data_IF_505115256024
#
_entry.id   IF_505115256024
#
_cell.length_a   1.000
_cell.length_b   1.000
_cell.length_c   1.000
_cell.angle_alpha   90.00
_cell.angle_beta   90.00
_cell.angle_gamma   90.00
#
_symmetry.space_group_name_H-M   'P 1'
#
loop_
_entity.id
_entity.type
_entity.pdbx_description
1 polymer ?
#
# COMPACT_ATOMS: atom_id res chain seq x y z
N UNK A 1 -29.69 9.57 12.57
CA UNK A 1 -29.85 8.90 11.08
C UNK A 1 -28.24 9.62 10.75
N UNK A 2 -27.62 8.79 10.70
CA UNK A 2 -26.07 8.66 10.47
C UNK A 2 -25.94 8.53 9.52
N UNK A 3 -25.41 10.08 8.28
CA UNK A 3 -24.73 9.24 6.51
C UNK A 3 -23.92 9.20 7.09
N UNK A 4 -23.96 7.74 6.77
CA UNK A 4 -22.25 6.83 5.76
C UNK A 4 -22.16 7.45 4.66
N UNK A 5 -20.77 8.53 4.98
CA UNK A 5 -20.26 8.96 3.60
C UNK A 5 -20.07 7.58 3.15
N UNK A 6 -20.23 7.09 1.60
CA UNK A 6 -19.73 6.48 1.16
C UNK A 6 -18.85 6.94 0.53
N UNK A 7 -17.65 6.30 0.98
CA UNK A 7 -16.39 6.92 0.11
C UNK A 7 -16.36 6.37 -1.56
N UNK A 8 -16.06 6.76 -2.30
CA UNK A 8 -15.85 6.07 -3.29
C UNK A 8 -15.11 5.31 -3.25
N UNK A 9 -15.03 3.60 -3.56
CA UNK A 9 -14.52 2.73 -3.60
C UNK A 9 -13.06 3.15 -4.47
N UNK A 10 -12.12 2.71 -3.79
CA UNK A 10 -10.85 2.65 -3.99
C UNK A 10 -10.79 1.81 -5.10
N UNK A 11 -10.13 2.53 -6.42
CA UNK A 11 -9.75 1.85 -8.00
C UNK A 11 -9.52 0.64 -7.94
N UNK A 12 -9.34 -0.14 -6.72
CA UNK A 12 -8.97 -1.50 -6.75
C UNK A 12 -9.03 -2.83 -7.78
N UNK A 13 -8.59 -2.48 -9.24
CA UNK A 13 -8.08 -2.87 -9.81
C UNK A 13 -7.63 -4.31 -10.05
N UNK A 14 -8.02 -5.50 -10.08
CA UNK A 14 -7.32 -7.10 -10.19
C UNK A 14 -6.34 -6.70 -11.07
N UNK A 15 -4.93 -7.87 -10.86
CA UNK A 15 -3.99 -8.03 -11.62
C UNK A 15 -3.75 -8.93 -12.44
N UNK A 16 -3.31 -9.38 -13.65
CA UNK A 16 -2.49 -10.38 -13.89
C UNK A 16 -0.93 -10.63 -14.54
N UNK A 17 -0.85 -11.70 -13.01
CA UNK A 17 0.55 -11.88 -12.49
C UNK A 17 1.28 -12.83 -13.04
N UNK A 18 0.11 -13.20 -14.45
CA UNK A 18 0.36 -14.88 -14.62
C UNK A 18 0.98 -14.46 -16.05
N UNK A 19 0.23 -13.70 -16.95
CA UNK A 19 0.27 -13.18 -18.18
C UNK A 19 1.87 -12.68 -18.92
N UNK A 20 2.16 -11.77 -17.86
CA UNK A 20 3.41 -11.51 -18.31
C UNK A 20 5.03 -11.62 -17.67
N UNK A 21 4.80 -13.09 -17.08
CA UNK A 21 6.00 -14.24 -16.47
C UNK A 21 7.09 -14.34 -17.61
N UNK A 22 6.69 -14.35 -18.37
CA UNK A 22 7.63 -14.56 -19.41
C UNK A 22 8.46 -13.22 -19.94
N UNK A 23 7.97 -11.83 -19.67
CA UNK A 23 8.79 -11.08 -19.88
C UNK A 23 9.58 -10.50 -19.02
N UNK A 24 10.61 -10.06 -19.48
CA UNK A 24 11.59 -9.46 -18.54
C UNK A 24 10.79 -7.56 -18.47
N UNK A 25 10.86 -7.60 -17.32
CA UNK A 25 10.49 -5.83 -17.00
C UNK A 25 11.96 -5.67 -16.68
N UNK A 26 11.90 -4.25 -16.72
CA UNK A 26 13.47 -3.17 -15.64
C UNK A 26 12.21 -3.41 -14.26
N UNK A 27 13.47 -3.20 -12.98
CA UNK A 27 13.09 -3.21 -12.07
C UNK A 27 12.65 -1.58 -11.71
N UNK A 28 11.49 -1.18 -11.25
CA UNK A 28 11.59 0.06 -11.11
C UNK A 28 11.52 0.71 -9.42
N UNK A 29 12.34 -0.44 -8.26
CA UNK A 29 12.55 0.14 -6.55
C UNK A 29 12.83 1.42 -7.04
N UNK A 30 14.13 1.81 -7.49
CA UNK A 30 14.57 3.17 -6.87
C UNK A 30 13.93 4.11 -8.03
N UNK A 31 13.02 4.17 -9.50
CA UNK A 31 12.03 5.28 -9.74
C UNK A 31 10.88 5.38 -8.79
N UNK A 32 10.48 3.93 -7.62
CA UNK A 32 9.57 4.38 -7.03
C UNK A 32 9.65 5.25 -5.59
N UNK A 33 10.65 4.54 -4.86
CA UNK A 33 11.42 4.99 -4.05
C UNK A 33 11.79 6.25 -4.05
N UNK A 34 12.18 7.16 -5.05
CA UNK A 34 12.83 8.24 -5.70
C UNK A 34 11.47 9.25 -5.27
N UNK A 35 9.78 8.52 -6.04
CA UNK A 35 9.19 9.71 -6.30
C UNK A 35 8.58 9.28 -4.63
N UNK A 36 8.21 8.72 -3.83
CA UNK A 36 7.95 8.80 -2.43
C UNK A 36 8.44 9.13 -1.98
N UNK A 37 9.96 8.89 -1.97
CA UNK A 37 10.75 10.20 -0.94
C UNK A 37 10.39 11.57 -0.90
N UNK A 38 10.51 11.99 -2.56
CA UNK A 38 10.19 13.32 -2.77
C UNK A 38 8.88 13.58 -2.07
N UNK A 39 8.14 12.82 -2.09
CA UNK A 39 6.55 12.60 -2.27
C UNK A 39 6.18 13.80 -0.42
N UNK A 40 7.28 12.72 0.27
CA UNK A 40 7.42 12.79 1.90
C UNK A 40 7.96 14.34 2.20
N UNK A 41 9.09 14.48 1.39
CA UNK A 41 10.18 15.75 1.61
C UNK A 41 8.82 17.26 1.16
N UNK A 42 8.27 16.72 0.16
CA UNK A 42 7.03 18.20 -0.57
C UNK A 42 5.89 18.21 1.05
N UNK A 43 5.82 16.73 1.96
CA UNK A 43 4.75 17.11 2.60
C UNK A 43 4.90 17.42 3.97
N UNK A 44 6.37 17.16 4.54
CA UNK A 44 6.95 17.87 5.44
C UNK A 44 7.10 19.42 5.01
N UNK A 45 7.75 19.48 3.87
CA UNK A 45 7.78 21.31 3.44
C UNK A 45 5.99 22.04 3.92
N UNK A 46 5.31 21.44 3.47
CA UNK A 46 4.35 22.01 4.11
C UNK A 46 3.41 21.93 4.78
N UNK A 47 3.67 21.50 5.70
CA UNK A 47 3.55 20.79 7.05
C UNK A 47 4.17 22.08 8.08
N UNK A 48 5.42 22.37 7.54
CA UNK A 48 5.86 23.33 8.25
C UNK A 48 5.58 24.67 7.99
N UNK A 49 5.59 24.94 6.60
CA UNK A 49 4.76 26.43 5.53
C UNK A 49 3.26 26.67 6.41
N UNK A 50 2.46 25.54 6.42
CA UNK A 50 1.21 25.92 7.48
C UNK A 50 1.54 26.32 8.91
N UNK A 51 2.01 26.12 9.55
CA UNK A 51 2.89 26.50 10.60
C UNK A 51 3.28 28.13 10.81
N UNK A 52 3.78 28.22 9.72
CA UNK A 52 4.30 29.63 9.14
C UNK A 52 2.99 30.65 8.74
N UNK A 53 2.33 30.17 8.37
CA UNK A 53 0.84 30.87 8.00
C UNK A 53 0.00 31.29 9.53
N UNK A 54 0.11 30.05 9.94
CA UNK A 54 -0.78 30.35 11.23
C UNK A 54 -0.18 31.11 12.48
N UNK A 55 1.15 31.43 12.51
CA UNK A 55 2.17 32.47 13.24
C UNK A 55 1.91 34.08 12.68
N UNK A 56 1.44 34.25 11.09
CA UNK A 56 1.04 35.48 10.76
C UNK A 56 -0.40 35.78 11.17
N UNK A 57 -1.18 35.00 11.22
CA UNK A 57 -2.75 35.10 11.11
C UNK A 57 -3.01 35.80 12.63
N UNK A 58 -1.90 34.86 13.58
CA UNK A 58 -2.10 34.98 15.38
C UNK A 58 -0.97 34.91 15.88
N UNK A 59 -0.30 36.30 16.11
CA UNK A 59 0.52 36.56 17.08
C UNK A 59 0.35 35.95 18.29
N UNK A 60 -0.84 35.50 19.23
CA UNK A 60 -1.13 34.97 19.85
C UNK A 60 -1.39 33.91 20.45
N UNK A 61 -0.92 32.95 19.02
CA UNK A 61 -0.94 31.25 19.06
C UNK A 61 0.18 31.10 19.80
N UNK A 62 -0.11 30.13 21.28
CA UNK A 62 1.02 29.11 22.20
C UNK A 62 2.01 28.87 21.01
N UNK A 63 2.82 28.32 21.64
CA UNK A 63 4.51 27.97 20.72
C UNK A 63 4.19 26.46 21.03
N UNK A 64 3.47 25.76 21.34
CA UNK A 64 3.70 24.53 22.00
C UNK A 64 2.61 23.78 20.83
N UNK A 65 2.52 24.39 19.83
CA UNK A 65 2.03 24.11 17.95
C UNK A 65 2.48 23.75 17.54
N UNK A 66 4.00 23.47 17.52
CA UNK A 66 5.32 23.58 16.36
C UNK A 66 5.28 22.79 15.26
N UNK A 67 5.31 21.25 16.13
CA UNK A 67 5.12 20.41 14.99
C UNK A 67 3.74 19.78 15.45
N UNK A 68 2.79 20.23 14.48
CA UNK A 68 1.34 19.68 14.69
C UNK A 68 1.16 18.55 14.14
N UNK A 69 1.28 17.10 14.51
CA UNK A 69 0.67 15.79 13.89
C UNK A 69 -0.09 15.62 13.12
N UNK A 70 -1.33 16.12 13.38
CA UNK A 70 -2.56 15.84 12.34
C UNK A 70 -2.24 16.71 11.13
N UNK A 71 -1.86 18.00 11.13
CA UNK A 71 -1.28 18.48 9.97
C UNK A 71 -0.12 17.77 9.48
N UNK A 72 0.97 17.33 9.91
CA UNK A 72 1.80 16.72 9.28
C UNK A 72 1.21 14.93 8.24
N UNK A 73 0.36 14.22 9.08
CA UNK A 73 -0.21 13.46 8.11
C UNK A 73 -1.56 13.54 7.38
N UNK A 74 -1.76 14.77 7.34
CA UNK A 74 -2.79 15.66 6.78
C UNK A 74 -2.25 15.75 5.16
N UNK A 75 -0.91 16.27 5.49
CA UNK A 75 -0.01 16.71 4.17
C UNK A 75 0.48 15.23 3.82
N UNK A 76 0.98 14.26 4.61
CA UNK A 76 1.74 12.87 3.69
C UNK A 76 0.31 12.07 3.33
N UNK A 77 -1.28 12.07 3.86
CA UNK A 77 -2.01 11.33 3.28
C UNK A 77 -2.61 12.18 1.57
N UNK A 78 -2.48 13.44 1.67
CA UNK A 78 -2.83 14.74 0.54
C UNK A 78 -1.40 14.22 -0.85
N UNK A 79 -0.26 14.30 -0.62
CA UNK A 79 0.78 13.75 -0.93
C UNK A 79 1.23 12.49 -1.66
N UNK A 80 0.37 11.19 -0.94
CA UNK A 80 0.78 9.89 -0.98
C UNK A 80 0.12 9.55 -1.50
N UNK A 81 -1.70 9.37 -1.66
CA UNK A 81 -2.75 8.71 -1.93
C UNK A 81 -3.86 9.75 -2.52
N UNK A 82 -3.90 10.84 -1.61
CA UNK A 82 -5.16 11.97 -1.27
C UNK A 82 -5.28 12.96 -2.34
N UNK A 83 -5.82 12.87 -3.14
CA UNK A 83 -6.01 14.58 -4.29
C UNK A 83 -7.23 14.25 -4.45
N UNK A 84 -7.34 16.09 -4.32
CA UNK A 84 -8.25 16.87 -4.33
C UNK A 84 -8.94 16.78 -6.21
N UNK A 85 -9.89 16.02 -6.83
CA UNK A 85 -10.43 16.57 -7.76
C UNK A 85 -10.89 17.99 -7.70
N UNK A 86 -10.51 18.76 -7.86
CA UNK A 86 -10.83 20.49 -7.78
C UNK A 86 -12.38 20.54 -8.40
N UNK A 87 -12.61 20.20 -9.60
CA UNK A 87 -13.59 20.37 -10.55
C UNK A 87 -15.18 19.79 -9.82
N UNK A 88 -15.32 18.57 -8.81
CA UNK A 88 -15.77 17.64 -8.59
C UNK A 88 -15.84 17.79 -7.05
N UNK A 89 -14.75 17.93 -6.17
CA UNK A 89 -14.94 17.79 -4.69
C UNK A 89 -14.56 16.54 -4.07
N UNK A 90 -14.69 15.59 -5.22
CA UNK A 90 -14.17 14.56 -5.06
C UNK A 90 -12.80 13.61 -4.32
N UNK A 91 -12.60 13.41 -3.36
CA UNK A 91 -11.15 12.93 -3.01
C UNK A 91 -11.29 11.55 -3.67
N UNK A 92 -9.83 11.45 -4.53
CA UNK A 92 -9.20 9.99 -5.70
C UNK A 92 -7.74 9.77 -5.16
N UNK A 93 -7.54 8.64 -4.91
CA UNK A 93 -6.31 8.06 -4.68
C UNK A 93 -5.27 7.96 -6.24
N UNK A 94 -4.49 8.85 -6.30
CA UNK A 94 -4.42 9.51 -7.51
C UNK A 94 -2.78 8.69 -7.81
N UNK A 95 -2.17 8.45 -6.32
CA UNK A 95 -0.93 7.78 -7.02
C UNK A 95 -0.15 6.72 -7.62
N UNK A 96 -1.38 5.84 -7.67
CA UNK A 96 -1.28 4.88 -8.75
C UNK A 96 -1.57 5.09 -10.15
N UNK A 97 -2.57 5.85 -10.47
CA UNK A 97 -2.64 6.40 -12.13
C UNK A 97 -1.66 7.40 -12.33
N UNK A 98 -0.53 7.71 -11.51
CA UNK A 98 0.51 8.84 -11.67
C UNK A 98 1.37 8.03 -11.88
N UNK A 99 1.63 6.54 -11.31
CA UNK A 99 2.60 5.71 -11.15
C UNK A 99 2.84 4.90 -12.73
N UNK A 100 1.48 4.89 -13.33
CA UNK A 100 1.21 4.22 -14.48
C UNK A 100 1.52 5.17 -15.26
N UNK A 101 1.36 6.52 -15.64
CA UNK A 101 2.31 7.37 -16.12
C UNK A 101 3.62 7.78 -16.27
N UNK A 102 3.79 7.51 -15.22
CA UNK A 102 5.71 7.15 -14.38
C UNK A 102 6.54 6.69 -14.91
N UNK A 103 5.58 4.78 -14.59
CA UNK A 103 6.43 3.79 -14.93
C UNK A 103 5.97 3.35 -16.19
N UNK A 104 5.64 4.10 -17.14
CA UNK A 104 4.82 3.67 -18.38
C UNK A 104 5.95 2.82 -19.76
N UNK A 105 7.15 2.92 -19.05
CA UNK A 105 7.95 2.16 -20.12
C UNK A 105 8.89 1.39 -19.44
N UNK A 106 8.25 0.99 -18.36
CA UNK A 106 8.69 0.11 -17.06
C UNK A 106 7.65 -1.29 -16.42
N UNK A 107 6.37 -1.14 -16.92
CA UNK A 107 5.30 -1.65 -16.69
C UNK A 107 4.60 -2.36 -17.94
N UNK A 108 3.78 -3.22 -17.76
CA UNK A 108 3.26 -4.27 -18.77
C UNK A 108 1.56 -4.24 -17.88
N UNK A 109 0.77 -3.33 -19.37
CA UNK A 109 -0.22 -3.11 -19.15
C UNK A 109 -0.75 -4.19 -20.38
N UNK A 110 -2.22 -4.94 -19.67
CA UNK A 110 -2.75 -5.70 -20.38
C UNK A 110 -4.33 -5.38 -19.88
N UNK A 111 -4.76 -5.57 -21.25
CA UNK A 111 -6.68 -5.59 -21.47
C UNK A 111 -7.42 -7.12 -20.73
N UNK A 112 -8.53 -6.94 -20.12
CA UNK A 112 -9.21 -7.66 -19.68
C UNK A 112 -9.44 -9.14 -20.53
N UNK A 113 -9.72 -8.80 -21.80
CA UNK A 113 -10.20 -9.75 -22.84
C UNK A 113 -8.61 -10.47 -23.19
N UNK A 114 -7.49 -10.26 -22.77
CA UNK A 114 -6.16 -10.91 -22.87
C UNK A 114 -5.93 -11.52 -21.40
N UNK A 115 -5.94 -11.26 -20.39
CA UNK A 115 -6.09 -11.59 -19.07
C UNK A 115 -6.87 -12.76 -18.89
N UNK A 116 -6.21 -13.56 -17.66
CA UNK A 116 -6.64 -14.74 -16.74
C UNK A 116 -7.83 -15.01 -16.53
N UNK A 117 -9.00 -13.52 -16.39
CA UNK A 117 -9.65 -13.33 -16.19
C UNK A 117 -10.61 -12.83 -16.60
N UNK A 118 -10.58 -12.97 -18.00
CA UNK A 118 -11.45 -12.75 -19.63
C UNK A 118 -12.47 -13.80 -19.21
N UNK A 119 -12.96 -14.81 -18.85
CA UNK A 119 -14.42 -15.35 -19.12
C UNK A 119 -14.57 -15.46 -17.77
N UNK A 120 -14.55 -14.56 -16.64
CA UNK A 120 -15.27 -14.03 -15.87
C UNK A 120 -16.49 -13.25 -16.42
N UNK A 121 -18.14 -14.01 -15.98
CA UNK A 121 -18.98 -12.88 -16.27
C UNK A 121 -19.38 -11.78 -15.50
N UNK A 122 -19.78 -11.11 -16.22
CA UNK A 122 -20.29 -9.44 -15.67
C UNK A 122 -21.18 -9.83 -14.04
N UNK A 123 -21.75 -10.68 -13.70
CA UNK A 123 -22.33 -11.28 -12.42
C UNK A 123 -21.56 -11.68 -11.46
N UNK A 124 -20.23 -11.92 -12.03
CA UNK A 124 -19.87 -12.52 -11.25
C UNK A 124 -18.25 -12.07 -10.76
N UNK A 125 -17.88 -10.60 -11.72
CA UNK A 125 -17.19 -9.95 -11.22
C UNK A 125 -17.53 -8.74 -12.13
N UNK A 126 -18.25 -7.79 -11.38
CA UNK A 126 -18.84 -6.69 -12.87
C UNK A 126 -17.94 -5.62 -12.58
N UNK A 127 -17.04 -5.47 -11.13
CA UNK A 127 -15.87 -4.35 -11.34
C UNK A 127 -14.60 -4.72 -12.59
N UNK A 128 -14.82 -5.71 -11.95
CA UNK A 128 -13.33 -6.15 -13.48
C UNK A 128 -13.63 -5.99 -14.79
N UNK A 129 -15.51 -6.05 -15.41
CA UNK A 129 -16.20 -5.58 -16.87
C UNK A 129 -16.56 -3.80 -16.73
N UNK A 130 -15.65 -3.69 -15.58
CA UNK A 130 -16.05 -1.69 -15.64
C UNK A 130 -14.49 -1.48 -15.03
N UNK A 131 -13.83 -1.84 -14.85
CA UNK A 131 -12.49 -1.03 -14.68
C UNK A 131 -11.50 -1.59 -15.41
N UNK A 132 -10.33 -0.76 -15.26
CA UNK A 132 -9.12 -1.36 -16.08
C UNK A 132 -8.43 -2.55 -15.49
N UNK A 133 -7.35 -3.39 -15.77
CA UNK A 133 -6.82 -4.20 -14.84
C UNK A 133 -5.35 -3.22 -14.01
N UNK A 134 -5.31 -3.66 -13.42
CA UNK A 134 -3.50 -2.44 -12.71
C UNK A 134 -2.55 -3.38 -13.45
N UNK A 135 -1.95 -2.52 -14.01
CA UNK A 135 -0.49 -2.48 -14.67
C UNK A 135 0.20 -3.20 -13.57
N UNK A 136 1.25 -4.19 -13.91
CA UNK A 136 2.49 -4.73 -13.55
C UNK A 136 3.32 -4.17 -13.53
N UNK A 137 4.48 -4.46 -12.64
CA UNK A 137 5.71 -3.88 -12.67
C UNK A 137 6.46 -4.71 -11.90
N UNK A 138 7.70 -4.69 -12.32
CA UNK A 138 9.34 -5.22 -11.12
C UNK A 138 9.54 -4.39 -10.30
N UNK A 139 9.49 -4.99 -9.06
CA UNK A 139 9.95 -4.42 -7.94
C UNK A 139 10.78 -5.55 -7.42
N UNK A 140 12.39 -5.03 -7.42
CA UNK A 140 12.72 -5.99 -6.49
C UNK A 140 13.02 -7.40 -6.84
N UNK A 141 12.43 -7.67 -8.17
CA UNK A 141 12.52 -9.20 -8.40
C UNK A 141 11.43 -9.63 -8.32
N UNK A 142 10.33 -8.82 -7.66
CA UNK A 142 8.60 -9.59 -7.77
C UNK A 142 7.91 -9.18 -8.83
N UNK A 143 6.94 -9.36 -9.16
CA UNK A 143 6.12 -9.04 -10.21
C UNK A 143 5.03 -8.29 -9.16
N UNK A 144 4.63 -6.84 -9.22
CA UNK A 144 3.39 -6.45 -8.30
C UNK A 144 2.78 -5.52 -9.23
N UNK A 145 1.03 -5.83 -9.05
CA UNK A 145 0.40 -4.81 -9.32
C UNK A 145 0.85 -3.14 -8.50
N UNK A 146 0.41 -2.49 -9.54
CA UNK A 146 0.58 -0.84 -8.87
C UNK A 146 -0.62 -0.52 -8.03
N UNK A 147 -1.81 -1.44 -8.13
CA UNK A 147 -2.20 -1.03 -6.98
C UNK A 147 -2.27 -1.65 -6.16
N UNK A 148 -0.86 -2.64 -5.37
CA UNK A 148 -1.09 -2.94 -3.88
C UNK A 148 0.18 -1.53 -3.83
N UNK A 149 0.36 -0.95 -4.04
CA UNK A 149 0.52 0.44 -4.31
C UNK A 149 -0.25 1.35 -3.58
N UNK A 150 -0.95 1.39 -4.04
CA UNK A 150 -2.54 2.40 -3.88
C UNK A 150 -3.07 1.30 -2.08
N UNK A 151 -2.81 0.11 -1.98
CA UNK A 151 -2.94 -0.85 -0.57
C UNK A 151 -2.20 -0.38 0.11
N UNK A 152 -1.27 -0.10 0.08
CA UNK A 152 0.23 0.17 0.90
C UNK A 152 0.12 1.49 1.28
N UNK A 153 -0.31 2.59 0.90
CA UNK A 153 -0.44 3.96 1.38
C UNK A 153 -1.93 3.85 1.84
N UNK A 154 -3.17 3.45 1.11
CA UNK A 154 -4.50 3.96 1.23
C UNK A 154 -5.06 2.95 2.42
N UNK A 155 -5.40 1.57 2.35
CA UNK A 155 -5.37 0.81 3.24
C UNK A 155 -4.50 1.05 4.44
N UNK A 156 -3.23 1.15 4.38
CA UNK A 156 -2.40 0.74 5.38
C UNK A 156 -2.36 2.33 6.48
N UNK A 157 -2.84 3.14 5.81
CA UNK A 157 -3.22 4.30 6.48
C UNK A 157 -4.50 3.91 7.30
N UNK A 158 -5.29 3.62 6.67
CA UNK A 158 -6.88 2.71 7.87
C UNK A 158 -6.41 2.04 8.50
N UNK A 159 -5.65 0.75 8.01
CA UNK A 159 -4.89 -0.16 9.58
C UNK A 159 -4.12 1.21 10.46
N UNK A 160 -3.52 1.93 10.21
CA UNK A 160 -3.01 2.44 11.26
C UNK A 160 -4.04 3.72 12.34
N UNK A 161 -4.91 4.25 11.81
CA UNK A 161 -5.94 4.40 11.96
C UNK A 161 -6.86 4.07 13.22
N UNK A 162 -6.90 2.85 13.06
CA UNK A 162 -7.64 1.83 13.33
C UNK A 162 -7.01 1.22 15.02
N UNK A 163 -5.73 1.47 14.47
CA UNK A 163 -4.87 0.79 15.79
C UNK A 163 -4.58 2.21 16.82
N UNK A 164 -4.02 3.57 15.95
CA UNK A 164 -3.59 4.23 17.03
C UNK A 164 -4.83 5.54 17.65
N UNK A 165 -5.59 4.89 16.80
CA UNK A 165 -6.71 6.36 17.63
C UNK A 165 -8.18 5.54 17.47
N UNK A 166 -8.54 4.15 17.51
CA UNK A 166 -9.24 3.47 17.78
C UNK A 166 -9.11 2.50 18.79
N UNK A 167 -7.64 2.21 19.10
CA UNK A 167 -7.12 1.72 19.80
C UNK A 167 -7.14 -0.18 19.83
N UNK A 168 -7.33 -0.26 18.42
CA UNK A 168 -7.86 -1.67 17.95
C UNK A 168 -6.29 -2.34 17.77
N UNK A 169 -6.22 -3.65 18.51
CA UNK A 169 -5.10 -4.75 18.06
C UNK A 169 -5.03 -5.12 16.40
N UNK A 170 -3.77 -5.02 16.13
CA UNK A 170 -3.12 -5.55 14.78
C UNK A 170 -4.11 -6.98 14.25
N UNK A 171 -4.27 -7.65 14.73
CA UNK A 171 -4.91 -9.27 14.44
C UNK A 171 -6.55 -8.61 14.25
N UNK A 172 -7.29 -7.58 15.07
CA UNK A 172 -9.13 -7.31 14.64
C UNK A 172 -8.86 -6.42 13.56
N UNK A 173 -7.63 -5.56 13.33
CA UNK A 173 -7.39 -4.81 12.00
C UNK A 173 -7.15 -5.24 10.94
N UNK A 174 -6.46 -6.51 10.52
CA UNK A 174 -6.13 -7.30 9.62
C UNK A 174 -6.95 -8.25 9.43
N UNK A 175 -8.25 -8.96 10.21
CA UNK A 175 -9.41 -9.45 10.38
C UNK A 175 -10.20 -8.06 9.53
N UNK A 176 -10.34 -7.28 10.22
CA UNK A 176 -10.96 -6.40 9.49
C UNK A 176 -10.75 -5.90 8.10
N UNK A 177 -9.77 -5.95 7.22
CA UNK A 177 -9.18 -5.12 6.43
C UNK A 177 -9.49 -6.76 5.12
N UNK A 178 -9.51 -8.04 5.56
CA UNK A 178 -10.10 -9.61 5.35
C UNK A 178 -11.55 -9.75 4.94
N UNK A 179 -12.40 -8.78 5.86
CA UNK A 179 -13.92 -8.63 5.52
C UNK A 179 -13.82 -7.89 4.35
N UNK A 180 -13.20 -6.59 4.77
CA UNK A 180 -13.20 -5.50 3.27
C UNK A 180 -13.02 -6.12 1.86
N UNK A 181 -12.07 -7.38 2.08
CA UNK A 181 -11.33 -7.73 0.54
C UNK A 181 -12.16 -8.79 0.71
N UNK A 182 -13.16 -9.57 1.31
CA UNK A 182 -14.05 -11.00 1.60
C UNK A 182 -15.36 -9.96 1.02
N UNK A 183 -15.73 -8.89 0.94
CA UNK A 183 -16.81 -7.96 0.93
C UNK A 183 -16.81 -7.07 -0.31
N UNK A 184 -15.77 -5.64 0.16
CA UNK A 184 -16.46 -4.74 -0.85
C UNK A 184 -15.33 -4.26 -1.97
N UNK A 185 -14.46 -5.00 -1.46
CA UNK A 185 -13.15 -4.60 -2.94
C UNK A 185 -12.90 -5.67 -3.67
N UNK A 186 -13.25 -7.43 -3.27
CA UNK A 186 -12.87 -8.48 -3.60
C UNK A 186 -13.89 -9.46 -4.47
N UNK A 187 -14.32 -10.24 -3.41
CA UNK A 187 -15.48 -11.27 -3.92
C UNK A 187 -16.69 -10.56 -4.32
N UNK A 188 -17.16 -9.78 -3.61
CA UNK A 188 -18.41 -9.35 -4.18
C UNK A 188 -18.27 -8.45 -5.60
N UNK A 189 -17.08 -7.97 -6.04
CA UNK A 189 -17.28 -7.17 -6.70
C UNK A 189 -16.39 -7.30 -8.02
N UNK A 190 -15.12 -7.73 -7.47
CA UNK A 190 -14.01 -8.86 -8.55
C UNK A 190 -14.57 -10.28 -8.78
N UNK A 191 -14.53 -11.24 -7.72
CA UNK A 191 -14.46 -12.09 -8.00
C UNK A 191 -13.63 -12.66 -7.08
N UNK A 192 -12.62 -12.11 -6.99
CA UNK A 192 -11.11 -12.71 -6.90
C UNK A 192 -11.43 -12.22 -5.07
N UNK A 193 -10.00 -12.47 -4.64
CA UNK A 193 -9.92 -12.37 -3.06
C UNK A 193 -7.95 -12.32 -3.26
N UNK A 194 -7.81 -10.96 -3.08
CA UNK A 194 -6.52 -11.07 -2.95
C UNK A 194 -5.57 -11.34 -1.29
N UNK A 195 -4.72 -11.90 -1.62
CA UNK A 195 -3.87 -12.17 -0.10
C UNK A 195 -2.60 -11.00 -0.09
N UNK A 196 -2.01 -10.91 -1.70
CA UNK A 196 -1.05 -9.63 -2.07
C UNK A 196 -1.91 -8.16 -1.26
N UNK A 197 -2.88 -8.04 -1.50
CA UNK A 197 -3.45 -6.87 -1.13
C UNK A 197 -2.91 -6.56 0.67
N UNK A 198 -3.69 -7.54 1.29
CA UNK A 198 -3.76 -8.01 2.98
C UNK A 198 -2.56 -7.85 3.25
N UNK A 199 -1.76 -8.77 2.60
CA UNK A 199 -0.12 -8.14 2.89
C UNK A 199 0.82 -6.55 2.58
N UNK A 200 0.43 -6.08 1.31
CA UNK A 200 0.41 -5.01 1.08
C UNK A 200 -0.24 -3.79 2.17
N UNK A 201 -1.21 -4.26 2.54
CA UNK A 201 -1.95 -3.24 3.82
C UNK A 201 -1.03 -3.13 4.88
N UNK A 202 -0.77 -4.76 5.53
CA UNK A 202 0.17 -4.94 6.80
C UNK A 202 1.34 -4.38 6.69
N UNK A 203 1.93 -4.06 5.01
CA UNK A 203 3.13 -3.23 5.48
C UNK A 203 3.35 -1.76 5.05
N UNK A 204 1.68 -1.84 4.95
CA UNK A 204 1.64 0.28 4.58
C UNK A 204 1.87 0.30 6.21
N UNK A 205 0.59 -0.32 7.21
CA UNK A 205 0.54 0.28 8.58
C UNK A 205 1.90 0.32 8.97
N UNK A 206 3.13 -0.43 8.70
CA UNK A 206 3.87 -0.36 9.22
C UNK A 206 5.04 0.60 8.67
N UNK A 207 4.64 1.33 7.51
CA UNK A 207 5.23 2.98 7.30
C UNK A 207 4.51 3.88 7.74
N UNK A 208 3.14 4.01 7.93
CA UNK A 208 2.95 4.92 8.59
C UNK A 208 3.20 5.09 10.54
N UNK A 209 3.41 3.96 10.71
CA UNK A 209 3.72 3.65 12.22
C UNK A 209 5.30 4.16 12.15
N UNK A 210 6.24 4.28 11.42
CA UNK A 210 7.67 4.41 11.26
C UNK A 210 7.71 5.86 10.51
N UNK A 211 6.77 6.59 10.68
CA UNK A 211 6.42 8.11 9.68
C UNK A 211 6.97 9.05 11.35
N UNK A 212 6.60 8.68 12.09
CA UNK A 212 7.11 8.96 13.83
C UNK A 212 7.50 8.21 14.82
N UNK A 213 7.59 6.45 14.07
CA UNK A 213 8.15 5.65 15.11
C UNK A 213 7.09 5.59 16.45
N UNK A 214 5.64 5.60 16.26
CA UNK A 214 4.54 5.66 17.65
C UNK A 214 4.84 4.27 18.57
N UNK A 215 4.91 3.64 17.62
CA UNK A 215 4.83 1.83 18.25
C UNK A 215 6.38 0.73 17.89
N UNK A 216 6.20 0.11 18.73
CA UNK A 216 7.06 -1.09 17.95
C UNK A 216 7.26 -1.89 16.94
N UNK A 217 7.66 -1.75 15.40
CA UNK A 217 7.31 -2.86 14.64
C UNK A 217 7.30 -4.43 14.74
N UNK A 218 5.77 -5.01 15.01
CA UNK A 218 5.58 -6.10 15.35
C UNK A 218 6.32 -7.29 14.19
N UNK A 219 6.79 -6.87 13.52
CA UNK A 219 7.39 -8.35 12.33
C UNK A 219 9.16 -8.13 12.96
N UNK A 220 9.53 -6.91 13.49
CA UNK A 220 10.95 -6.84 14.05
C UNK A 220 11.13 -7.35 15.33
N UNK A 221 12.22 -8.44 15.62
CA UNK A 221 12.93 -8.46 16.88
C UNK A 221 12.79 -7.29 17.79
N UNK A 222 13.49 -6.99 18.80
CA UNK A 222 13.07 -6.30 20.11
C UNK A 222 14.59 -5.41 19.75
N UNK A 223 15.40 -5.89 19.46
CA UNK A 223 17.10 -5.54 18.96
C UNK A 223 16.78 -4.45 18.15
N UNK A 224 15.98 -4.75 16.57
CA UNK A 224 15.70 -4.05 15.70
C UNK A 224 14.44 -2.96 15.80
N UNK A 225 13.70 -2.82 17.11
CA UNK A 225 13.26 -1.95 16.81
C UNK A 225 13.81 -0.84 17.95
N UNK A 226 14.59 -1.43 19.13
CA UNK A 226 15.37 -0.33 19.45
C UNK A 226 16.76 0.59 19.01
N UNK A 227 16.79 0.12 17.31
CA UNK A 227 17.73 0.57 16.77
C UNK A 227 16.85 1.71 15.55
N UNK A 228 15.35 1.43 15.68
CA UNK A 228 14.99 2.07 14.37
C UNK A 228 14.83 3.50 14.39
N UNK A 229 14.75 3.94 13.70
CA UNK A 229 14.59 5.52 13.17
C UNK A 229 13.35 5.81 12.52
N UNK A 230 12.91 7.04 13.10
CA UNK A 230 11.68 7.76 12.30
C UNK A 230 11.73 7.83 10.71
N UNK A 231 11.14 8.21 9.94
CA UNK A 231 11.22 8.90 8.66
C UNK A 231 11.27 10.50 9.30
N UNK A 232 10.62 11.26 9.83
CA UNK A 232 10.30 12.39 10.29
C UNK A 232 10.50 12.60 12.00
N UNK A 233 11.24 13.79 12.38
CA UNK A 233 11.41 14.25 13.70
C UNK A 233 10.42 15.62 13.50
N UNK A 234 10.38 16.20 14.70
CA UNK A 234 10.25 17.19 15.60
C UNK A 234 11.64 18.05 15.77
N UNK A 235 12.25 18.31 15.17
CA UNK A 235 13.46 19.26 15.61
C UNK A 235 13.73 20.71 15.89
N UNK A 236 14.23 21.32 16.37
CA UNK A 236 14.85 22.60 16.98
C UNK A 236 15.68 22.93 15.61
N UNK A 237 15.14 23.95 14.99
CA UNK A 237 15.83 24.91 13.88
C UNK A 237 15.83 26.35 14.34
N UNK A 238 16.79 26.57 14.04
CA UNK A 238 17.35 28.48 14.28
C UNK A 238 17.26 29.07 12.89
N UNK A 239 16.33 29.62 12.70
CA UNK A 239 15.74 30.75 11.62
C UNK A 239 16.47 32.01 12.04
N UNK A 240 17.34 32.44 11.17
CA UNK A 240 17.83 33.37 11.05
C UNK A 240 17.40 34.41 9.39
N UNK A 241 16.79 35.61 10.62
CA UNK A 241 16.23 36.55 9.72
C UNK A 241 17.55 37.90 10.05
N UNK A 242 17.27 38.73 8.47
CA UNK A 242 17.82 39.88 8.86
C UNK A 242 17.58 41.23 10.29
N UNK A 243 16.82 40.26 10.98
CA UNK A 243 16.49 41.48 12.20
C UNK A 243 16.77 40.59 13.66
N UNK A 244 16.34 39.23 13.66
CA UNK A 244 16.26 38.87 14.68
C UNK A 244 16.62 36.81 14.11
N UNK A 245 17.45 36.49 15.13
CA UNK A 245 17.41 34.77 15.35
C UNK A 245 16.08 33.91 16.27
N UNK A 246 15.20 33.43 15.39
CA UNK A 246 13.93 32.58 16.31
C UNK A 246 14.68 31.05 15.97
N UNK A 247 14.25 30.66 17.46
CA UNK A 247 14.32 29.10 17.81
C UNK A 247 13.13 28.59 17.42
N UNK A 248 12.90 27.79 16.53
CA UNK A 248 11.15 27.26 16.28
C UNK A 248 11.72 25.81 16.26
N UNK A 249 10.59 24.78 16.24
CA UNK A 249 10.59 23.62 16.03
C UNK A 249 10.37 23.43 14.97
N UNK A 250 10.62 22.55 14.43
CA UNK A 250 10.06 21.85 12.87
C UNK A 250 10.35 20.80 12.30
N UNK A 251 9.13 20.20 11.61
CA UNK A 251 9.32 18.70 10.97
C UNK A 251 10.74 18.47 10.22
N UNK A 252 11.26 17.54 10.51
CA UNK A 252 12.28 17.31 9.57
C UNK A 252 12.21 15.64 8.94
N UNK A 253 12.79 15.60 8.13
CA UNK A 253 13.08 14.31 7.13
C UNK A 253 13.98 13.75 7.07
N UNK A 254 14.43 12.61 7.93
CA UNK A 254 16.08 11.99 8.65
C UNK A 254 16.58 10.92 7.58
N UNK A 255 15.37 10.08 6.98
CA UNK A 255 15.70 8.55 6.82
C UNK A 255 15.27 8.67 5.20
N UNK A 256 15.71 8.64 3.99
CA UNK A 256 14.93 8.30 2.88
C UNK A 256 13.82 7.21 2.69
N UNK A 257 12.93 6.99 2.20
CA UNK A 257 12.08 6.08 2.30
C UNK A 257 13.00 4.90 1.22
N UNK A 258 12.34 3.54 1.29
CA UNK A 258 12.75 2.41 0.82
C UNK A 258 11.96 1.46 0.96
N UNK A 259 11.54 1.09 -0.18
CA UNK A 259 10.60 -0.20 -0.38
C UNK A 259 10.89 -1.77 -0.17
N UNK A 260 12.13 -1.31 -0.23
CA UNK A 260 12.45 -2.85 -0.47
C UNK A 260 12.57 -3.72 1.02
N UNK A 261 12.44 -2.36 2.36
CA UNK A 261 12.03 -3.12 3.54
C UNK A 261 10.71 -3.54 3.58
N UNK A 262 9.89 -3.52 3.14
CA UNK A 262 8.46 -3.96 3.00
C UNK A 262 8.15 -5.31 2.26
N UNK A 263 8.65 -4.68 0.82
CA UNK A 263 8.10 -5.64 -0.09
C UNK A 263 8.73 -7.21 0.09
N UNK A 264 7.95 -8.28 -0.25
CA UNK A 264 8.82 -9.87 -0.51
C UNK A 264 7.68 -10.31 -1.39
N UNK A 265 8.48 -11.76 -1.74
CA UNK A 265 7.29 -12.84 -2.76
C UNK A 265 6.08 -12.64 -2.15
N UNK A 266 5.39 -12.26 -0.87
CA UNK A 266 4.00 -11.99 -0.89
C UNK A 266 3.24 -11.28 -1.44
N UNK A 267 3.90 -10.43 -2.44
CA UNK A 267 3.16 -8.74 -2.95
C UNK A 267 3.22 -9.20 -4.22
N UNK A 268 3.48 -10.61 -4.76
CA UNK A 268 3.47 -11.11 -6.05
C UNK A 268 1.96 -12.51 -6.19
N UNK A 269 0.81 -12.05 -6.41
CA UNK A 269 -0.06 -13.07 -6.32
C UNK A 269 0.11 -14.50 -6.88
N UNK A 270 0.85 -14.48 -7.97
CA UNK A 270 1.68 -15.85 -8.52
C UNK A 270 2.31 -16.84 -7.28
N UNK A 271 3.02 -16.32 -6.04
CA UNK A 271 3.40 -16.85 -5.09
C UNK A 271 2.31 -16.93 -3.62
N UNK A 272 1.63 -15.50 -3.33
CA UNK A 272 0.64 -15.53 -2.54
C UNK A 272 -0.50 -16.16 -3.33
N UNK A 273 -1.22 -16.84 -3.61
CA UNK A 273 -2.12 -17.11 -4.40
C UNK A 273 -3.26 -16.65 -4.10
N UNK A 274 -4.37 -16.43 -5.10
CA UNK A 274 -5.66 -15.45 -5.08
C UNK A 274 -6.89 -17.03 -4.78
N UNK A 275 -7.59 -16.22 -3.52
CA UNK A 275 -9.18 -17.16 -3.42
C UNK A 275 -10.08 -16.65 -4.58
N UNK A 276 -10.72 -17.14 -4.77
CA UNK A 276 -12.38 -16.46 -5.54
C UNK A 276 -13.54 -17.53 -4.92
N UNK A 277 -14.31 -16.55 -5.30
CA UNK A 277 -15.59 -16.59 -4.52
C UNK A 277 -16.46 -18.00 -4.75
N UNK A 278 -16.41 -18.00 -5.92
CA UNK A 278 -16.98 -19.53 -6.18
C UNK A 278 -16.34 -20.55 -7.20
N UNK A 279 -16.24 -21.84 -7.04
CA UNK A 279 -15.11 -23.11 -7.80
C UNK A 279 -15.90 -22.45 -9.38
N UNK A 280 -16.86 -22.06 -9.71
CA UNK A 280 -16.90 -22.28 -11.10
C UNK A 280 -15.85 -20.53 -11.43
N UNK A 281 -15.65 -19.54 -10.97
CA UNK A 281 -14.24 -18.44 -10.77
C UNK A 281 -13.12 -19.44 -11.02
N UNK A 282 -13.05 -19.77 -10.07
CA UNK A 282 -11.33 -20.59 -9.63
C UNK A 282 -11.66 -21.84 -11.29
N UNK A 283 -12.55 -22.11 -11.37
CA UNK A 283 -12.21 -23.21 -13.09
C UNK A 283 -11.96 -22.51 -14.49
N UNK A 284 -12.83 -21.01 -14.22
CA UNK A 284 -12.39 -20.39 -15.26
C UNK A 284 -11.21 -19.93 -15.47
N UNK A 285 -10.89 -19.36 -14.50
CA UNK A 285 -9.33 -18.70 -14.42
C UNK A 285 -8.39 -19.95 -14.67
N UNK A 286 -8.39 -20.46 -13.59
CA UNK A 286 -7.08 -21.78 -13.68
C UNK A 286 -7.46 -22.62 -15.23
N UNK A 287 -8.66 -22.73 -15.87
CA UNK A 287 -8.21 -22.99 -17.55
C UNK A 287 -7.31 -22.23 -18.28
N UNK A 288 -8.03 -20.47 -18.29
CA UNK A 288 -7.05 -19.69 -18.87
C UNK A 288 -5.42 -19.37 -18.40
N UNK A 289 -5.10 -19.44 -17.00
CA UNK A 289 -3.87 -19.97 -16.57
C UNK A 289 -3.26 -20.96 -17.24
N UNK A 290 -3.76 -22.52 -17.44
CA UNK A 290 -2.75 -23.72 -18.21
C UNK A 290 -3.06 -23.36 -19.27
N UNK A 291 -4.01 -22.89 -20.52
CA UNK A 291 -3.53 -22.27 -21.48
C UNK A 291 -2.19 -21.83 -22.06
N UNK A 292 -1.94 -20.32 -20.56
CA UNK A 292 -1.02 -20.06 -21.07
C UNK A 292 0.42 -20.32 -20.57
N UNK A 293 0.20 -21.08 -19.62
CA UNK A 293 1.37 -21.92 -18.89
C UNK A 293 1.18 -23.22 -18.55
N UNK A 294 1.01 -24.74 -19.03
CA UNK A 294 0.41 -25.74 -18.78
C UNK A 294 0.96 -25.83 -17.32
N UNK A 295 2.06 -25.74 -16.65
CA UNK A 295 2.91 -26.27 -15.83
C UNK A 295 2.91 -25.20 -14.44
N UNK A 296 1.69 -24.01 -14.58
CA UNK A 296 1.49 -23.04 -13.75
C UNK A 296 0.82 -23.99 -12.10
N UNK A 297 1.60 -23.75 -11.25
CA UNK A 297 1.24 -23.93 -10.23
C UNK A 297 1.58 -22.66 -8.81
N UNK A 298 0.27 -22.84 -8.21
CA UNK A 298 0.55 -21.56 -6.94
C UNK A 298 0.80 -22.76 -6.05
N UNK A 299 1.78 -21.82 -4.93
CA UNK A 299 2.96 -21.02 -5.47
C UNK A 299 3.79 -21.25 -6.48
N UNK A 300 4.45 -19.97 -7.17
CA UNK A 300 5.58 -20.89 -8.07
C UNK A 300 7.07 -20.76 -7.62
N UNK A 301 6.65 -20.22 -6.43
CA UNK A 301 8.35 -19.89 -5.63
C UNK A 301 7.75 -20.66 -4.20
N UNK A 302 7.74 -22.00 -4.45
CA UNK A 302 7.58 -22.31 -2.68
C UNK A 302 8.71 -21.64 -1.39
N UNK A 303 9.54 -21.10 -1.91
CA UNK A 303 10.60 -21.19 -0.60
C UNK A 303 10.44 -19.25 -0.66
N UNK A 304 9.47 -18.22 -1.46
CA UNK A 304 9.02 -17.36 -0.88
C UNK A 304 8.00 -17.33 0.36
N UNK A 305 6.85 -18.16 -0.03
CA UNK A 305 5.94 -19.01 1.02
C UNK A 305 6.84 -19.25 2.74
N UNK A 306 7.78 -19.80 2.10
CA UNK A 306 8.53 -19.99 3.69
C UNK A 306 9.33 -18.43 4.02
N UNK A 307 9.89 -17.46 3.55
CA UNK A 307 10.53 -16.56 3.69
C UNK A 307 9.14 -15.54 4.52
N UNK A 308 8.42 -15.76 4.09
CA UNK A 308 7.29 -14.89 3.97
C UNK A 308 6.53 -14.80 5.68
N UNK A 309 6.42 -16.52 5.47
CA UNK A 309 5.43 -17.10 6.75
C UNK A 309 6.76 -16.64 8.30
N UNK A 310 7.80 -16.56 7.82
CA UNK A 310 9.14 -16.26 8.79
C UNK A 310 9.15 -14.76 8.61
N UNK A 311 8.91 -13.48 8.15
CA UNK A 311 8.66 -11.84 8.28
C UNK A 311 7.56 -11.71 8.96
N UNK A 312 6.31 -12.30 8.59
CA UNK A 312 5.08 -11.94 8.90
C UNK A 312 4.49 -13.07 10.58
N UNK A 313 4.90 -13.85 10.77
CA UNK A 313 4.87 -14.53 11.75
C UNK A 313 3.58 -15.27 12.03
N UNK A 314 3.33 -14.66 13.46
CA UNK A 314 1.64 -14.60 14.01
C UNK A 314 0.95 -13.97 12.78
N UNK A 315 0.97 -13.18 12.24
CA UNK A 315 0.54 -13.04 11.10
C UNK A 315 -0.14 -13.06 9.94
N UNK A 316 1.39 -14.51 9.65
CA UNK A 316 0.98 -14.99 8.54
C UNK A 316 -0.25 -15.70 7.86
N UNK A 317 -1.09 -16.60 9.05
CA UNK A 317 -2.06 -17.08 8.78
C UNK A 317 -2.90 -16.22 7.89
N UNK A 318 -3.38 -14.65 8.73
CA UNK A 318 -4.13 -13.86 7.69
C UNK A 318 -4.03 -13.38 6.59
N UNK A 319 -2.58 -12.83 6.10
CA UNK A 319 -1.81 -12.54 5.16
C UNK A 319 -1.44 -13.42 3.98
N UNK A 320 -1.21 -14.52 4.48
CA UNK A 320 -1.15 -15.91 3.13
C UNK A 320 -2.03 -16.98 2.99
N UNK A 321 -1.58 -16.75 1.34
CA UNK A 321 -3.06 -17.88 1.51
C UNK A 321 -2.71 -19.52 1.80
N UNK A 322 -3.84 -20.11 1.66
CA UNK A 322 -3.34 -21.01 2.73
C UNK A 322 -2.75 -22.03 1.79
N UNK A 323 -2.44 -22.33 0.92
CA UNK A 323 -1.30 -23.06 0.01
C UNK A 323 0.05 -22.33 0.63
N UNK A 324 0.48 -21.35 0.73
CA UNK A 324 1.93 -20.41 0.85
C UNK A 324 1.98 -21.08 2.58
N UNK A 325 0.73 -21.54 3.08
CA UNK A 325 1.19 -21.67 4.71
C UNK A 325 1.79 -23.24 4.59
N UNK A 326 2.04 -23.77 3.50
CA UNK A 326 1.83 -25.25 3.49
C UNK A 326 3.59 -25.50 2.43
N UNK A 327 3.03 -24.51 1.91
CA UNK A 327 4.24 -24.91 0.92
C UNK A 327 5.60 -24.50 1.42
N UNK A 328 6.49 -25.51 0.60
CA UNK A 328 8.25 -25.37 0.89
C UNK A 328 8.15 -26.18 2.68
N UNK A 329 7.48 -27.06 3.18
CA UNK A 329 7.62 -27.55 4.53
C UNK A 329 8.36 -29.25 4.42
N UNK A 330 8.51 -29.22 2.80
CA UNK A 330 8.97 -31.31 2.74
C UNK A 330 10.34 -30.45 1.86
N UNK A 331 11.10 -31.11 2.52
CA UNK A 331 12.27 -31.28 2.52
C UNK A 331 13.05 -32.16 3.82
#
# INVERSE_FOLDING_TARGET
MMFVLCSPPANAAEIDSVTPRKIRLEDSLETINRIVDQRIQQAVKNANAYREYIEEIDEYLDTDNECNEYVLYSELRKSLFQSYIVSWGLKGYELDMQFRSLLAGQSYSLSLNDSIYRDIDYLEGFSLKLKELSDVVNIDGHLVGLDKIGHFFAEGWHYFELTRDDGQSMEEVIEWGRLQEAGKYGYVTTGVFSYADLTANLNGWRFWNKVLLDEDDPLKGWIANLFDRPYISCDIQIIESVKSMKVVRAWQHNNRFDLSVYIDGAWDEANNCNSYADPFIEDKVMARIKNIDADFSCPIKPEYCRQAREKYGRYAKYVLHPYCMIAGDED
#
